data_IF_002052348825
#
_entry.id   IF_002052348825
#
_cell.length_a   1.000
_cell.length_b   1.000
_cell.length_c   1.000
_cell.angle_alpha   90.00
_cell.angle_beta   90.00
_cell.angle_gamma   90.00
#
_symmetry.space_group_name_H-M   'P 1'
#
loop_
_entity.id
_entity.type
_entity.pdbx_description
1 polymer ?
#
# COMPACT_ATOMS: atom_id res chain seq x y z
N UNK A 1 7.39 -12.08 -4.12
CA UNK A 1 7.99 -12.48 -3.29
C UNK A 1 9.03 -12.01 -2.37
N UNK A 2 9.37 -10.84 -3.05
CA UNK A 2 10.27 -10.04 -2.68
C UNK A 2 9.81 -9.19 -1.50
N UNK A 3 8.74 -8.77 -1.44
CA UNK A 3 8.01 -8.21 0.12
C UNK A 3 7.28 -9.56 1.10
N UNK A 4 7.79 -10.76 0.77
CA UNK A 4 7.40 -11.82 1.87
C UNK A 4 6.26 -12.63 1.32
N UNK A 5 5.34 -12.47 0.16
CA UNK A 5 4.34 -12.85 0.12
C UNK A 5 4.33 -14.22 -0.66
N UNK A 6 3.23 -14.91 -1.36
CA UNK A 6 3.32 -16.18 -2.24
C UNK A 6 3.87 -15.71 -3.52
N UNK A 7 3.55 -14.45 -4.07
CA UNK A 7 3.72 -13.80 -4.96
C UNK A 7 2.06 -13.82 -5.89
N UNK A 8 1.32 -13.95 -4.83
CA UNK A 8 0.13 -13.73 -5.33
C UNK A 8 -0.96 -12.17 -4.74
N UNK A 9 -0.62 -11.68 -6.13
CA UNK A 9 -1.52 -10.05 -5.76
C UNK A 9 -2.63 -10.38 -4.98
N UNK A 10 -2.91 -9.14 -4.52
CA UNK A 10 -3.77 -8.90 -3.11
C UNK A 10 -5.18 -8.27 -4.31
N UNK A 11 -5.91 -8.54 -4.09
CA UNK A 11 -6.96 -8.56 -5.16
C UNK A 11 -7.64 -7.19 -4.91
N UNK A 12 -8.26 -6.89 -3.07
CA UNK A 12 -8.04 -5.96 -2.90
C UNK A 12 -7.52 -4.56 -3.25
N UNK A 13 -6.30 -4.59 -3.31
CA UNK A 13 -5.43 -3.40 -3.58
C UNK A 13 -5.30 -3.34 -5.12
N UNK A 14 -5.58 -4.63 -5.97
CA UNK A 14 -5.89 -4.71 -7.52
C UNK A 14 -6.93 -4.08 -7.92
N UNK A 15 -7.79 -4.36 -7.42
CA UNK A 15 -9.10 -3.59 -7.88
C UNK A 15 -9.00 -2.00 -7.33
N UNK A 16 -8.48 -1.94 -6.13
CA UNK A 16 -8.00 0.23 -6.01
C UNK A 16 -7.24 0.42 -7.49
N UNK A 17 -6.47 0.02 -7.83
CA UNK A 17 -5.31 0.24 -8.66
C UNK A 17 -6.50 0.28 -10.18
N UNK A 18 -7.03 -0.64 -10.41
CA UNK A 18 -8.01 -0.79 -11.53
C UNK A 18 -8.90 0.29 -11.61
N UNK A 19 -10.07 0.82 -10.53
CA UNK A 19 -10.76 1.48 -9.99
C UNK A 19 -9.58 3.23 -10.54
N UNK A 20 -8.93 3.26 -9.87
CA UNK A 20 -8.11 4.80 -10.14
C UNK A 20 -7.42 4.66 -11.65
N UNK A 21 -7.20 3.51 -12.57
CA UNK A 21 -7.53 3.12 -13.89
C UNK A 21 -8.42 4.19 -14.73
N UNK A 22 -9.84 3.68 -14.38
CA UNK A 22 -10.89 4.39 -14.81
C UNK A 22 -10.72 5.93 -14.83
N UNK A 23 -10.34 6.56 -13.02
CA UNK A 23 -10.30 7.89 -12.97
C UNK A 23 -9.10 8.45 -13.76
N UNK A 24 -8.10 7.74 -13.82
CA UNK A 24 -7.03 8.44 -15.13
C UNK A 24 -8.09 9.12 -16.10
N UNK A 25 -8.56 7.65 -17.18
CA UNK A 25 -9.21 7.67 -18.26
C UNK A 25 -9.98 8.55 -18.16
N UNK A 26 -10.97 8.96 -16.92
CA UNK A 26 -12.23 9.64 -17.18
C UNK A 26 -11.57 11.26 -16.96
N UNK A 27 -10.19 11.47 -16.68
CA UNK A 27 -9.91 12.94 -16.49
C UNK A 27 -8.92 13.32 -17.81
N UNK A 28 -8.65 11.86 -18.60
CA UNK A 28 -7.87 12.03 -20.04
C UNK A 28 -8.63 11.86 -21.37
N UNK A 29 -9.86 10.69 -21.29
CA UNK A 29 -10.62 11.21 -22.23
C UNK A 29 -11.60 11.64 -22.22
N UNK A 30 -11.71 12.38 -22.78
CA UNK A 30 -13.10 13.28 -22.85
C UNK A 30 -13.81 13.21 -24.04
N UNK A 31 -13.53 12.33 -25.55
CA UNK A 31 -14.34 12.07 -26.02
C UNK A 31 -15.25 10.47 -26.19
N UNK A 32 -14.46 9.98 -25.41
CA UNK A 32 -14.97 8.54 -25.25
C UNK A 32 -16.66 8.39 -24.33
N UNK A 33 -17.71 7.76 -25.61
CA UNK A 33 -18.73 7.91 -24.70
C UNK A 33 -19.20 7.51 -23.78
N UNK A 34 -18.80 6.35 -23.04
CA UNK A 34 -18.85 6.20 -21.60
C UNK A 34 -17.96 7.33 -20.73
N UNK A 35 -16.96 7.79 -20.97
CA UNK A 35 -16.41 8.99 -20.30
C UNK A 35 -17.90 10.47 -20.19
N UNK A 36 -18.19 10.60 -21.10
CA UNK A 36 -19.06 11.79 -21.37
C UNK A 36 -20.61 11.25 -21.00
N UNK A 37 -20.63 9.75 -20.94
CA UNK A 37 -22.29 9.43 -20.05
C UNK A 37 -22.05 9.79 -18.66
N UNK A 38 -20.50 9.31 -18.28
CA UNK A 38 -20.40 9.44 -16.74
C UNK A 38 -20.22 10.66 -16.12
N UNK A 39 -19.80 11.64 -16.75
CA UNK A 39 -19.88 13.83 -16.66
C UNK A 39 -20.94 13.62 -16.78
N UNK A 40 -22.00 13.70 -17.52
CA UNK A 40 -23.06 14.20 -17.64
C UNK A 40 -24.05 13.76 -16.42
N UNK A 41 -23.77 12.21 -15.90
CA UNK A 41 -24.42 11.92 -14.92
C UNK A 41 -24.11 12.26 -13.35
N UNK A 42 -22.23 12.11 -12.97
CA UNK A 42 -22.36 12.39 -11.87
C UNK A 42 -21.28 13.87 -11.55
N UNK A 43 -20.45 14.17 -13.37
CA UNK A 43 -19.92 15.84 -12.66
C UNK A 43 -20.89 16.50 -13.29
N UNK A 44 -21.74 16.71 -13.97
CA UNK A 44 -22.35 18.06 -15.00
C UNK A 44 -21.54 19.06 -15.14
N UNK A 45 -21.28 20.20 -13.76
CA UNK A 45 -20.41 21.07 -13.48
C UNK A 45 -19.50 21.01 -12.83
N UNK A 46 -19.27 20.20 -12.02
CA UNK A 46 -18.60 20.30 -11.39
C UNK A 46 -16.95 19.11 -11.11
N UNK A 47 -16.18 19.77 -11.21
CA UNK A 47 -15.08 18.90 -11.29
C UNK A 47 -14.84 17.84 -11.02
N UNK A 48 -13.93 16.66 -11.26
CA UNK A 48 -13.75 15.45 -10.29
C UNK A 48 -13.56 15.96 -8.84
N UNK A 49 -12.60 17.14 -8.62
CA UNK A 49 -11.99 17.20 -7.53
C UNK A 49 -12.94 17.23 -6.46
N UNK A 50 -14.03 18.14 -7.28
CA UNK A 50 -15.48 18.54 -6.15
C UNK A 50 -16.45 17.82 -5.75
N UNK A 51 -16.76 16.77 -6.93
CA UNK A 51 -17.62 15.75 -6.45
C UNK A 51 -17.65 14.59 -5.42
N UNK A 52 -18.70 14.54 -4.26
CA UNK A 52 -18.82 13.48 -3.21
C UNK A 52 -19.93 12.82 -3.54
N UNK A 53 -19.60 11.40 -2.79
CA UNK A 53 -20.65 10.36 -2.64
C UNK A 53 -21.88 10.98 -2.41
N UNK A 54 -23.13 10.50 -3.34
CA UNK A 54 -24.26 10.56 -2.76
C UNK A 54 -24.89 8.67 -2.29
N UNK A 55 -25.92 8.63 -1.69
CA UNK A 55 -26.81 7.18 -1.29
C UNK A 55 -27.25 6.94 -2.79
N UNK A 56 -27.52 7.63 -3.60
CA UNK A 56 -28.14 6.54 -4.62
C UNK A 56 -27.09 6.90 -5.65
N UNK A 57 -25.95 6.80 -5.85
CA UNK A 57 -25.07 6.51 -6.32
C UNK A 57 -24.46 5.08 -6.90
N UNK A 58 -24.21 4.83 -7.61
CA UNK A 58 -23.97 3.19 -8.79
C UNK A 58 -23.01 2.59 -7.80
N UNK A 59 -22.62 1.34 -7.39
CA UNK A 59 -21.22 0.72 -7.02
C UNK A 59 -20.34 1.17 -6.97
N UNK A 60 -19.76 1.23 -8.54
CA UNK A 60 -18.95 1.53 -9.82
C UNK A 60 -18.10 2.61 -9.45
N UNK A 61 -19.61 3.57 -9.12
CA UNK A 61 -19.36 5.30 -8.56
C UNK A 61 -18.91 5.47 -7.69
N UNK A 62 -19.07 4.95 -6.18
CA UNK A 62 -19.15 4.83 -4.86
C UNK A 62 -17.59 4.24 -4.79
N UNK A 63 -16.69 3.34 -5.48
CA UNK A 63 -15.82 2.89 -6.23
C UNK A 63 -14.38 3.69 -5.90
N UNK A 64 -14.89 4.25 -7.14
CA UNK A 64 -14.56 5.39 -8.04
C UNK A 64 -14.28 6.24 -7.03
N UNK A 65 -15.32 7.01 -6.24
CA UNK A 65 -14.93 7.90 -5.06
C UNK A 65 -14.01 7.59 -4.08
N UNK A 66 -14.26 6.16 -3.62
CA UNK A 66 -13.67 5.86 -2.38
C UNK A 66 -11.79 5.64 -2.90
N UNK A 67 -11.28 5.66 -4.00
CA UNK A 67 -9.88 5.25 -4.73
C UNK A 67 -9.76 7.19 -4.67
N UNK A 68 -10.36 7.71 -5.22
CA UNK A 68 -10.03 9.62 -5.33
C UNK A 68 -9.17 9.89 -4.38
N UNK A 69 -9.30 9.70 -2.94
CA UNK A 69 -8.14 10.43 -2.51
C UNK A 69 -6.68 9.78 -2.55
N UNK A 70 -6.31 8.82 -3.07
CA UNK A 70 -5.76 8.06 -2.87
C UNK A 70 -4.77 7.72 -4.70
N UNK A 71 -6.23 8.42 -5.66
CA UNK A 71 -5.52 8.61 -6.73
C UNK A 71 -4.99 10.31 -7.17
N UNK A 72 -5.58 11.28 -6.34
CA UNK A 72 -4.98 12.49 -6.34
C UNK A 72 -3.74 12.44 -5.19
N UNK A 73 -3.95 12.10 -4.36
CA UNK A 73 -2.24 12.27 -4.23
C UNK A 73 -1.10 11.72 -4.77
N UNK A 74 -1.17 10.46 -6.29
CA UNK A 74 0.27 10.72 -6.30
C UNK A 74 -0.56 11.20 -8.32
N UNK A 75 -1.33 12.21 -8.45
CA UNK A 75 -1.26 12.85 -9.45
C UNK A 75 -1.12 14.30 -9.60
N UNK A 76 -0.61 15.17 -10.88
CA UNK A 76 -0.43 16.79 -10.44
C UNK A 76 -1.19 17.02 -11.89
N UNK A 77 -1.80 18.49 -12.20
CA UNK A 77 -1.77 18.70 -13.16
C UNK A 77 -0.56 19.76 -14.01
N UNK A 78 -0.44 19.31 -15.26
CA UNK A 78 0.31 20.30 -15.67
C UNK A 78 -0.32 21.29 -16.89
N UNK A 79 0.08 22.58 -16.24
CA UNK A 79 -0.69 23.41 -16.68
C UNK A 79 -0.71 23.95 -18.17
N UNK A 80 -0.99 23.80 -19.31
CA UNK A 80 -1.18 24.62 -20.28
C UNK A 80 -1.71 25.95 -20.53
N UNK A 81 -3.11 25.49 -21.22
CA UNK A 81 -3.52 27.08 -20.97
C UNK A 81 -4.53 27.40 -20.08
N UNK A 82 -4.59 26.65 -19.29
CA UNK A 82 -5.15 26.48 -17.99
C UNK A 82 -6.60 26.73 -17.87
N UNK A 83 -7.78 26.27 -19.11
CA UNK A 83 -8.71 26.76 -19.05
C UNK A 83 -9.15 25.53 -18.09
N UNK A 84 -9.00 24.10 -17.82
CA UNK A 84 -9.54 23.34 -17.31
C UNK A 84 -9.20 23.08 -16.07
N UNK A 85 -8.23 23.54 -15.25
CA UNK A 85 -7.54 23.57 -13.71
C UNK A 85 -8.22 24.59 -13.24
N UNK A 86 -8.45 24.51 -12.12
CA UNK A 86 -8.99 24.98 -11.13
C UNK A 86 -7.65 25.40 -10.20
N UNK A 87 -7.79 26.64 -10.03
CA UNK A 87 -6.45 27.46 -9.43
C UNK A 87 -6.33 27.10 -7.78
N UNK A 88 -7.51 26.70 -6.91
CA UNK A 88 -7.44 26.75 -5.55
C UNK A 88 -7.21 25.05 -5.30
N UNK A 89 -7.96 24.31 -5.76
CA UNK A 89 -8.55 23.11 -5.62
C UNK A 89 -7.53 21.94 -6.21
N UNK A 90 -7.17 22.31 -7.92
CA UNK A 90 -6.17 21.38 -7.94
C UNK A 90 -4.81 20.89 -7.92
N UNK A 91 -4.02 20.18 -7.92
CA UNK A 91 -2.93 20.24 -7.44
C UNK A 91 -1.97 20.61 -9.48
N UNK A 92 -1.71 21.81 -9.33
CA UNK A 92 -1.16 22.04 -10.34
C UNK A 92 -0.12 22.84 -10.16
N UNK A 93 0.45 23.73 -8.89
CA UNK A 93 1.88 24.32 -8.76
C UNK A 93 1.94 23.99 -6.77
N UNK A 94 3.12 23.01 -7.39
CA UNK A 94 3.40 22.12 -6.43
C UNK A 94 3.36 20.65 -5.69
N UNK A 95 3.52 20.74 -4.50
CA UNK A 95 3.00 18.68 -4.46
C UNK A 95 0.99 18.80 -3.83
N UNK A 96 0.92 19.61 -3.22
CA UNK A 96 -0.40 19.30 -2.70
C UNK A 96 -1.60 20.82 -3.49
N UNK A 97 -2.75 20.90 -3.61
CA UNK A 97 -3.81 22.04 -3.45
C UNK A 97 -3.40 23.37 -2.77
N UNK A 98 -3.70 24.66 -3.88
CA UNK A 98 -3.23 25.52 -3.35
C UNK A 98 -3.95 26.34 -1.93
N UNK A 99 -5.11 25.76 -2.27
CA UNK A 99 -6.19 25.91 -0.96
C UNK A 99 -5.53 25.26 0.42
N UNK A 100 -4.83 23.90 0.36
CA UNK A 100 -4.14 23.33 1.24
C UNK A 100 -2.47 23.93 1.51
N UNK A 101 -1.74 24.98 1.08
CA UNK A 101 -0.65 25.58 0.82
C UNK A 101 -1.05 27.01 1.39
N UNK A 102 -1.95 27.37 1.15
CA UNK A 102 -2.63 28.76 1.64
C UNK A 102 -3.67 28.75 2.44
N UNK A 103 -3.72 28.42 3.25
CA UNK A 103 -5.80 27.83 3.77
C UNK A 103 -6.07 29.35 4.66
N UNK A 104 -5.42 30.33 5.14
CA UNK A 104 -5.25 31.71 5.25
C UNK A 104 -5.62 32.58 4.20
N UNK A 105 -5.43 32.29 3.00
CA UNK A 105 -6.01 32.76 1.76
C UNK A 105 -7.40 32.53 1.09
N UNK A 106 -7.22 30.99 1.33
CA UNK A 106 -8.20 30.31 0.50
C UNK A 106 -10.11 30.41 1.66
N UNK A 107 -9.44 30.92 2.70
CA UNK A 107 -10.40 30.83 3.58
C UNK A 107 -11.13 32.09 3.20
N UNK A 108 -10.44 33.40 2.98
CA UNK A 108 -11.47 34.84 2.55
C UNK A 108 -11.25 34.97 1.15
N UNK A 109 -11.05 34.02 -0.05
CA UNK A 109 -10.86 34.04 -0.99
C UNK A 109 -12.51 34.19 -1.60
N UNK A 110 -13.41 35.41 -2.19
CA UNK A 110 -14.44 35.55 -2.98
C UNK A 110 -14.89 34.37 -3.81
N UNK A 111 -13.88 34.44 -5.03
CA UNK A 111 -14.45 33.13 -5.34
C UNK A 111 -13.38 32.14 -5.90
N UNK A 112 -13.92 30.88 -4.93
CA UNK A 112 -13.32 29.56 -5.00
C UNK A 112 -13.10 28.70 -6.32
N UNK A 113 -14.04 29.01 -7.11
CA UNK A 113 -14.17 28.10 -8.39
C UNK A 113 -13.39 28.83 -9.45
N UNK A 114 -12.62 29.48 -9.78
CA UNK A 114 -11.74 29.95 -10.53
C UNK A 114 -10.70 29.06 -11.51
N UNK A 115 -10.59 29.75 -12.67
CA UNK A 115 -9.37 28.69 -13.24
C UNK A 115 -8.54 29.32 -13.49
N UNK A 116 -7.42 29.03 -13.91
CA UNK A 116 -5.86 29.22 -13.81
C UNK A 116 -5.82 30.15 -15.03
N UNK A 117 -6.48 29.79 -16.23
CA UNK A 117 -6.58 30.91 -17.11
C UNK A 117 -7.10 31.98 -16.69
N UNK A 118 -8.34 32.31 -16.26
CA UNK A 118 -9.18 33.49 -15.60
C UNK A 118 -8.69 34.33 -14.69
N UNK A 119 -7.59 33.79 -13.50
CA UNK A 119 -6.26 34.39 -12.70
C UNK A 119 -5.31 34.71 -13.34
N UNK A 120 -4.49 34.13 -13.95
CA UNK A 120 -3.19 34.20 -14.43
C UNK A 120 -3.72 35.15 -16.08
N UNK A 121 -4.49 35.32 -17.06
CA UNK A 121 -4.68 36.12 -17.98
C UNK A 121 -4.70 37.77 -17.67
N UNK A 122 -5.31 37.99 -16.58
CA UNK A 122 -5.62 39.08 -16.31
C UNK A 122 -3.98 40.11 -15.60
N UNK A 123 -3.96 41.19 -15.59
CA UNK A 123 -3.13 42.29 -15.00
C UNK A 123 -3.86 43.34 -14.38
N UNK A 124 -4.36 43.39 -13.41
CA UNK A 124 -3.65 42.66 -11.92
C UNK A 124 -4.13 41.19 -11.99
N UNK A 125 -3.55 40.26 -11.35
CA UNK A 125 -4.16 38.98 -11.19
C UNK A 125 -5.59 39.14 -10.40
N UNK A 126 -6.60 38.36 -11.02
CA UNK A 126 -8.37 38.20 -10.70
C UNK A 126 -8.77 37.41 -9.56
N UNK A 127 -8.03 37.82 -8.28
CA UNK A 127 -8.05 37.14 -7.54
C UNK A 127 -8.93 38.38 -6.40
N UNK A 128 -9.98 38.13 -5.66
CA UNK A 128 -10.38 39.02 -4.83
C UNK A 128 -11.08 38.16 -3.44
N UNK A 129 -10.55 39.17 -2.76
CA UNK A 129 -10.62 38.36 -1.06
C UNK A 129 -11.97 39.39 -0.03
N UNK A 130 -13.03 38.55 0.52
CA UNK A 130 -13.67 39.27 1.60
C UNK A 130 -13.42 40.05 2.56
N UNK A 131 -11.78 40.29 2.89
CA UNK A 131 -11.05 41.09 4.02
C UNK A 131 -9.81 41.59 3.05
N UNK A 132 -9.53 42.47 3.72
CA UNK A 132 -8.52 43.06 3.71
C UNK A 132 -7.10 42.20 3.75
N UNK A 133 -5.63 41.82 3.04
CA UNK A 133 -4.68 41.67 3.41
C UNK A 133 -4.21 42.07 4.33
N UNK A 134 -3.66 41.82 5.75
CA UNK A 134 -2.89 42.19 6.30
C UNK A 134 -1.93 40.97 7.54
N UNK A 135 -0.75 41.33 7.78
CA UNK A 135 0.11 40.36 8.53
C UNK A 135 0.57 39.12 7.82
N UNK A 136 -0.17 37.84 8.48
CA UNK A 136 0.29 36.61 8.05
C UNK A 136 0.01 36.26 6.77
N UNK A 137 -1.42 36.97 6.39
CA UNK A 137 -2.21 36.86 4.90
C UNK A 137 -1.49 37.23 3.80
N UNK A 138 -1.07 38.77 4.33
CA UNK A 138 -0.07 39.76 2.96
C UNK A 138 1.32 39.13 3.17
N UNK A 139 1.80 38.78 4.02
CA UNK A 139 2.74 37.84 3.73
C UNK A 139 2.82 36.23 2.58
N UNK A 140 1.74 35.41 2.93
CA UNK A 140 1.57 34.86 2.13
C UNK A 140 0.93 34.69 0.74
N UNK A 141 0.28 35.60 0.61
CA UNK A 141 0.00 36.59 -0.89
C UNK A 141 1.17 36.84 -1.57
N UNK A 142 2.36 37.57 -1.13
CA UNK A 142 3.07 38.00 -1.60
C UNK A 142 3.77 36.10 -1.72
N UNK A 143 4.22 35.29 -1.26
CA UNK A 143 4.85 34.42 -1.06
C UNK A 143 3.88 33.68 -2.81
N UNK A 144 2.81 33.45 -2.68
CA UNK A 144 1.97 33.16 -3.59
C UNK A 144 2.16 33.74 -4.42
N UNK A 145 2.25 35.22 -4.87
CA UNK A 145 2.46 36.04 -5.89
C UNK A 145 3.57 35.92 -6.43
N UNK A 146 4.58 35.54 -5.89
CA UNK A 146 6.38 35.40 -6.36
C UNK A 146 6.62 34.21 -7.38
N UNK A 147 5.49 33.26 -6.16
CA UNK A 147 4.94 31.58 -7.59
C UNK A 147 4.46 31.90 -8.36
N UNK A 148 3.86 32.76 -8.71
CA UNK A 148 2.91 32.95 -9.91
C UNK A 148 3.56 33.18 -11.17
N UNK A 149 4.34 34.52 -11.06
CA UNK A 149 5.46 35.10 -11.39
C UNK A 149 5.90 34.28 -12.62
N UNK A 150 6.69 33.21 -12.21
CA UNK A 150 7.23 32.20 -12.77
C UNK A 150 6.39 30.87 -13.74
N UNK A 151 4.83 31.10 -14.04
CA UNK A 151 4.05 30.43 -14.51
C UNK A 151 3.56 30.73 -15.87
N UNK A 152 4.09 30.34 -16.55
CA UNK A 152 3.37 30.78 -18.37
C UNK A 152 3.06 29.70 -19.22
N UNK A 153 1.72 30.39 -19.24
CA UNK A 153 0.75 29.66 -19.88
C UNK A 153 0.94 29.73 -21.57
N UNK A 154 0.83 27.85 -22.11
CA UNK A 154 1.33 27.91 -23.66
C UNK A 154 -0.45 27.56 -23.92
N UNK A 155 -0.45 27.27 -25.22
CA UNK A 155 -1.51 27.05 -26.02
C UNK A 155 -2.18 25.76 -26.15
N UNK A 156 -1.48 24.91 -25.21
CA UNK A 156 -1.69 23.34 -25.25
C UNK A 156 -2.42 23.46 -24.52
N UNK A 157 -3.34 22.08 -24.40
CA UNK A 157 -4.29 21.57 -23.11
C UNK A 157 -3.92 21.47 -21.71
N UNK A 158 -4.77 21.66 -20.68
CA UNK A 158 -4.24 21.08 -19.86
C UNK A 158 -3.95 19.21 -19.60
N UNK A 159 -3.04 19.03 -19.22
CA UNK A 159 -2.40 17.67 -19.11
C UNK A 159 -2.29 16.98 -17.42
N UNK A 160 -3.14 15.91 -17.26
CA UNK A 160 -3.31 15.09 -15.99
C UNK A 160 -1.79 14.33 -16.00
N UNK A 161 -0.78 14.80 -14.92
CA UNK A 161 0.17 13.92 -14.46
C UNK A 161 0.36 12.62 -13.74
N UNK A 162 0.56 11.92 -14.30
CA UNK A 162 0.62 10.71 -13.28
C UNK A 162 2.43 10.52 -12.42
N UNK A 163 2.80 10.66 -11.22
CA UNK A 163 3.96 10.94 -10.42
C UNK A 163 4.51 9.34 -10.21
N UNK A 164 4.29 8.67 -10.61
CA UNK A 164 4.87 7.40 -10.51
C UNK A 164 5.20 6.85 -11.53
N UNK A 165 5.30 7.68 -12.69
CA UNK A 165 6.20 7.48 -14.20
C UNK A 165 6.59 8.59 -14.19
N UNK A 166 7.92 7.97 -15.04
CA UNK A 166 8.59 9.20 -15.98
C UNK A 166 7.76 10.21 -16.99
N UNK A 167 6.79 9.44 -17.73
CA UNK A 167 6.41 9.28 -18.82
C UNK A 167 4.94 10.72 -18.29
N UNK A 168 4.40 10.17 -17.21
CA UNK A 168 3.66 10.60 -16.49
C UNK A 168 1.98 10.14 -16.69
N UNK A 169 2.41 8.61 -17.25
CA UNK A 169 0.98 8.43 -18.17
C UNK A 169 0.74 7.27 -16.88
N UNK A 170 -0.78 6.98 -16.87
CA UNK A 170 -1.00 5.93 -15.49
C UNK A 170 -0.16 4.21 -16.08
N UNK A 171 -0.30 3.98 -14.80
CA UNK A 171 0.23 2.02 -14.68
C UNK A 171 -0.27 1.48 -13.54
N UNK A 172 -1.28 0.76 -14.05
CA UNK A 172 -2.15 -0.15 -12.43
C UNK A 172 -0.14 -0.66 -11.95
N UNK A 173 0.71 -1.28 -12.94
CA UNK A 173 1.38 -1.62 -11.90
C UNK A 173 2.34 -0.71 -10.89
N UNK A 174 2.55 0.72 -11.31
CA UNK A 174 3.46 1.78 -10.92
C UNK A 174 2.71 2.04 -9.34
N UNK A 175 1.23 2.27 -9.63
CA UNK A 175 0.61 2.26 -8.52
C UNK A 175 0.19 1.38 -7.61
N UNK A 176 0.52 -0.09 -7.80
CA UNK A 176 0.64 -1.47 -6.63
C UNK A 176 1.33 -1.44 -6.73
N UNK A 177 2.28 -1.13 -6.94
CA UNK A 177 4.06 -1.01 -6.23
C UNK A 177 4.43 -0.09 -5.36
N UNK A 178 3.65 0.98 -5.77
CA UNK A 178 3.85 2.21 -4.86
C UNK A 178 3.11 1.38 -3.15
N UNK A 179 1.20 1.11 -3.64
CA UNK A 179 0.60 1.02 -2.43
C UNK A 179 1.03 0.01 -1.70
N UNK A 180 1.78 -1.14 -2.23
CA UNK A 180 2.43 -2.46 -1.24
C UNK A 180 3.84 -1.54 -0.82
N UNK A 181 4.59 -0.71 -1.89
CA UNK A 181 6.13 -0.43 -0.54
C UNK A 181 5.30 0.72 0.52
N UNK A 182 4.57 1.15 0.87
CA UNK A 182 3.80 1.84 1.88
C UNK A 182 3.31 0.73 2.53
N UNK A 183 3.02 -0.53 2.46
CA UNK A 183 2.48 -1.56 3.59
C UNK A 183 3.72 -2.30 3.64
N UNK A 184 5.01 -1.86 5.00
CA UNK A 184 5.64 -2.36 5.47
C UNK A 184 5.58 -3.62 6.10
N UNK A 185 5.74 -5.12 5.61
CA UNK A 185 5.62 -6.43 6.05
C UNK A 185 7.07 -6.55 6.58
N UNK A 186 8.23 -6.03 7.11
CA UNK A 186 9.68 -6.41 7.28
C UNK A 186 9.77 -8.21 7.50
N UNK A 187 9.21 -9.25 7.57
CA UNK A 187 9.70 -10.09 8.10
C UNK A 187 10.03 -11.37 7.17
N UNK A 188 9.05 -11.49 6.41
CA UNK A 188 9.19 -13.03 5.31
C UNK A 188 10.15 -12.68 4.40
N UNK A 189 10.83 -11.82 3.94
CA UNK A 189 12.08 -11.88 2.86
C UNK A 189 13.38 -13.33 3.24
N UNK A 190 13.42 -13.40 4.52
CA UNK A 190 14.59 -14.41 4.65
C UNK A 190 13.95 -15.92 4.14
N UNK A 191 12.86 -15.98 4.57
CA UNK A 191 12.23 -17.40 4.00
C UNK A 191 12.26 -17.96 2.03
N UNK A 192 12.23 -16.80 1.91
CA UNK A 192 12.31 -17.01 0.44
C UNK A 192 13.25 -17.00 -0.47
N UNK A 193 14.42 -16.46 0.59
CA UNK A 193 15.92 -16.87 0.15
C UNK A 193 16.58 -17.92 0.54
N UNK A 194 16.12 -18.58 1.43
CA UNK A 194 16.51 -19.92 1.64
C UNK A 194 16.62 -21.07 0.67
N UNK A 195 18.10 -21.92 0.19
CA UNK A 195 17.89 -22.82 -0.43
C UNK A 195 17.43 -23.89 -0.09
N UNK A 196 16.41 -24.10 -0.02
CA UNK A 196 15.11 -25.21 0.38
C UNK A 196 14.48 -25.31 -0.96
N UNK A 197 13.65 -26.72 -1.09
CA UNK A 197 12.44 -26.69 -1.99
C UNK A 197 11.29 -25.77 -2.06
N UNK A 198 10.87 -25.73 -2.81
CA UNK A 198 9.59 -24.64 -2.52
C UNK A 198 8.66 -24.76 -1.75
N UNK A 199 8.21 -26.35 -1.74
CA UNK A 199 7.05 -27.38 -0.77
C UNK A 199 7.76 -26.51 1.02
N UNK A 200 8.75 -26.51 1.24
CA UNK A 200 9.30 -26.31 2.09
C UNK A 200 9.46 -24.55 2.62
N UNK A 201 9.56 -23.32 1.57
CA UNK A 201 9.49 -22.19 1.51
C UNK A 201 8.00 -22.01 1.54
N UNK A 202 7.34 -22.78 1.56
CA UNK A 202 5.88 -22.54 1.71
C UNK A 202 5.35 -23.00 2.78
N UNK A 203 5.74 -24.32 3.33
CA UNK A 203 5.70 -24.34 4.74
C UNK A 203 6.23 -23.23 5.67
N UNK A 204 7.43 -23.04 5.46
CA UNK A 204 7.90 -21.99 6.47
C UNK A 204 7.08 -20.72 6.67
N UNK A 205 6.53 -20.35 5.59
CA UNK A 205 5.62 -18.83 5.20
C UNK A 205 4.31 -19.15 6.21
N UNK A 206 4.24 -20.20 6.11
CA UNK A 206 2.67 -20.80 6.84
C UNK A 206 2.85 -20.79 8.49
N UNK A 207 3.86 -21.34 8.80
CA UNK A 207 4.64 -20.89 10.19
C UNK A 207 4.88 -19.64 10.61
N UNK A 208 5.49 -19.23 9.77
CA UNK A 208 5.47 -17.51 9.67
C UNK A 208 4.29 -17.06 10.18
N UNK A 209 3.24 -17.13 9.24
CA UNK A 209 2.02 -16.60 9.38
C UNK A 209 1.35 -17.15 10.56
N UNK A 210 1.49 -18.42 10.88
CA UNK A 210 0.79 -18.70 12.36
C UNK A 210 -0.68 -19.42 11.62
N UNK A 211 -0.51 -20.25 10.30
CA UNK A 211 -1.84 -20.59 9.50
C UNK A 211 -1.66 -22.07 9.34
N UNK A 212 -0.62 -22.28 9.70
CA UNK A 212 -0.71 -24.15 9.50
C UNK A 212 -1.47 -24.82 10.71
N UNK A 213 -1.81 -25.65 10.29
CA UNK A 213 -3.36 -26.50 10.46
C UNK A 213 -2.54 -27.59 11.81
N UNK A 214 -1.98 -27.02 12.83
CA UNK A 214 -1.85 -27.27 14.10
C UNK A 214 -3.52 -27.55 14.96
N UNK A 215 -2.90 -28.27 15.95
CA UNK A 215 -4.46 -28.51 16.55
C UNK A 215 -5.41 -27.35 17.24
N UNK A 216 -4.89 -26.37 17.59
CA UNK A 216 -5.48 -25.35 17.87
C UNK A 216 -5.88 -24.45 16.67
N UNK A 217 -5.19 -24.48 15.63
CA UNK A 217 -5.70 -24.10 14.37
C UNK A 217 -6.39 -24.92 13.46
N UNK A 218 -6.58 -26.52 13.39
CA UNK A 218 -7.94 -26.78 13.49
C UNK A 218 -9.11 -27.25 14.15
N UNK A 219 -9.12 -26.62 15.62
CA UNK A 219 -9.97 -26.50 16.78
C UNK A 219 -10.75 -25.77 16.05
N UNK A 220 -10.19 -24.23 15.99
CA UNK A 220 -10.87 -22.77 14.80
C UNK A 220 -11.64 -23.33 13.80
N UNK A 221 -11.20 -24.19 13.20
CA UNK A 221 -12.44 -24.87 12.18
C UNK A 221 -12.85 -26.29 12.37
N UNK A 222 -13.56 -25.86 13.22
CA UNK A 222 -14.68 -26.93 14.02
C UNK A 222 -14.49 -28.49 13.51
N UNK A 223 -12.69 -28.56 13.94
CA UNK A 223 -11.94 -30.09 13.95
C UNK A 223 -12.15 -30.92 14.90
N UNK A 224 -12.98 -31.99 15.64
CA UNK A 224 -13.56 -32.34 16.41
C UNK A 224 -12.47 -33.49 17.04
N UNK A 225 -11.28 -33.43 17.55
CA UNK A 225 -10.28 -34.05 18.19
C UNK A 225 -9.34 -33.36 19.24
N UNK A 226 -8.30 -34.24 19.70
CA UNK A 226 -7.82 -33.94 21.05
C UNK A 226 -6.86 -32.62 20.89
N UNK A 227 -6.98 -31.97 22.09
CA UNK A 227 -6.28 -30.42 21.23
C UNK A 227 -4.69 -30.90 22.03
N UNK A 228 -4.20 -32.38 22.37
CA UNK A 228 -2.98 -32.51 23.06
C UNK A 228 -1.86 -32.98 21.95
N UNK A 229 -0.85 -32.62 21.58
CA UNK A 229 0.47 -32.68 21.42
C UNK A 229 0.48 -34.44 20.88
N UNK A 230 1.05 -34.84 19.86
CA UNK A 230 1.48 -36.19 19.25
C UNK A 230 2.57 -36.61 20.14
N UNK A 231 3.50 -35.57 20.49
CA UNK A 231 4.73 -35.73 21.10
C UNK A 231 4.75 -35.54 22.67
N UNK A 232 3.92 -34.93 23.79
CA UNK A 232 3.13 -35.16 24.89
C UNK A 232 2.47 -34.69 25.25
N UNK A 233 2.08 -34.31 26.16
CA UNK A 233 0.54 -34.37 26.94
C UNK A 233 0.30 -32.74 27.43
N UNK A 234 1.18 -31.58 26.71
CA UNK A 234 0.50 -30.56 26.75
C UNK A 234 -0.40 -30.50 25.22
N UNK A 235 -0.78 -29.12 25.43
CA UNK A 235 -1.72 -28.76 24.06
C UNK A 235 -0.79 -28.12 22.76
N UNK A 236 -1.05 -28.47 21.87
CA UNK A 236 -0.63 -28.48 20.67
C UNK A 236 -1.08 -26.76 19.90
N UNK A 237 0.37 -26.11 20.11
CA UNK A 237 0.42 -24.72 19.43
C UNK A 237 1.36 -24.36 18.19
N UNK A 238 1.53 -23.95 17.60
CA UNK A 238 2.52 -23.71 16.72
C UNK A 238 4.13 -23.56 18.03
N UNK A 239 3.61 -22.58 18.51
CA UNK A 239 5.22 -22.22 19.30
C UNK A 239 5.57 -23.82 20.01
N UNK A 240 4.49 -24.23 20.80
CA UNK A 240 4.58 -25.81 21.49
C UNK A 240 5.37 -26.50 20.69
N UNK A 241 4.63 -26.87 19.67
CA UNK A 241 5.18 -27.99 18.25
C UNK A 241 6.76 -28.01 18.18
N UNK A 242 7.22 -26.67 17.82
CA UNK A 242 8.32 -26.26 17.17
C UNK A 242 9.34 -25.73 18.37
N UNK A 243 9.66 -25.48 19.36
CA UNK A 243 9.87 -24.94 20.26
C UNK A 243 9.76 -25.32 21.40
N UNK A 244 8.86 -25.56 22.34
CA UNK A 244 8.08 -25.73 23.66
C UNK A 244 8.35 -27.23 23.72
N UNK A 245 7.80 -27.93 22.64
CA UNK A 245 7.91 -29.58 22.86
C UNK A 245 9.51 -29.90 23.61
N UNK A 246 8.95 -31.22 24.35
CA UNK A 246 10.09 -32.04 24.81
C UNK A 246 10.98 -32.45 23.65
N UNK A 247 10.73 -32.84 22.37
CA UNK A 247 10.89 -33.41 21.20
C UNK A 247 11.71 -32.34 20.74
N UNK A 248 11.29 -31.23 20.20
CA UNK A 248 11.48 -29.75 19.75
C UNK A 248 13.04 -29.52 20.66
N UNK A 249 12.64 -29.46 22.09
CA UNK A 249 13.94 -28.85 23.01
C UNK A 249 15.26 -29.47 22.87
N UNK A 250 14.86 -31.32 22.41
CA UNK A 250 16.28 -32.10 22.55
C UNK A 250 16.75 -31.50 20.84
N UNK A 251 15.78 -31.64 19.63
CA UNK A 251 16.31 -31.04 18.66
C UNK A 251 16.98 -29.64 18.69
N UNK A 252 16.42 -28.54 19.54
CA UNK A 252 17.04 -27.29 19.63
C UNK A 252 18.50 -27.51 19.91
N UNK A 253 18.63 -28.58 20.73
CA UNK A 253 20.02 -29.14 21.66
C UNK A 253 20.97 -29.34 21.22
N UNK A 254 20.32 -30.94 20.35
CA UNK A 254 21.37 -30.81 19.28
C UNK A 254 22.13 -29.91 18.98
N UNK A 255 21.19 -28.69 17.66
CA UNK A 255 22.09 -27.85 17.13
C UNK A 255 22.97 -26.69 18.08
N UNK A 256 22.31 -26.54 19.29
CA UNK A 256 23.49 -25.37 20.34
C UNK A 256 24.54 -26.40 20.45
N UNK A 257 24.43 -27.60 20.77
CA UNK A 257 26.18 -28.25 21.10
C UNK A 257 26.73 -28.57 19.57
N UNK A 258 26.40 -28.80 18.44
CA UNK A 258 26.90 -28.43 17.13
C UNK A 258 27.39 -27.55 16.84
N UNK A 259 26.73 -26.40 16.83
CA UNK A 259 26.95 -25.03 16.64
C UNK A 259 27.13 -23.90 17.49
N UNK A 260 27.51 -23.88 18.55
CA UNK A 260 27.20 -23.06 19.50
C UNK A 260 26.18 -22.19 19.63
N UNK A 261 25.11 -22.24 18.96
CA UNK A 261 24.13 -21.07 18.82
C UNK A 261 23.08 -21.62 19.83
N UNK A 262 22.49 -20.81 20.16
CA UNK A 262 21.67 -20.37 21.16
C UNK A 262 19.93 -20.67 20.31
N UNK A 263 19.08 -21.97 21.02
CA UNK A 263 17.93 -21.80 20.26
C UNK A 263 16.99 -20.59 20.05
N UNK A 264 16.37 -20.49 19.10
CA UNK A 264 15.41 -19.09 18.94
C UNK A 264 14.27 -19.19 20.21
N UNK A 265 13.83 -18.23 20.58
CA UNK A 265 12.84 -18.06 21.99
C UNK A 265 11.52 -18.16 21.14
N UNK A 266 10.92 -17.03 19.94
CA UNK A 266 10.09 -17.76 19.21
C UNK A 266 10.28 -17.36 17.76
N UNK A 267 8.97 -17.94 16.98
CA UNK A 267 8.57 -18.07 15.50
C UNK A 267 9.15 -16.70 15.05
N UNK A 268 9.04 -15.76 15.22
CA UNK A 268 9.38 -14.38 15.10
C UNK A 268 11.18 -14.10 14.85
N UNK A 269 11.62 -14.77 15.91
CA UNK A 269 13.25 -14.44 16.31
C UNK A 269 13.60 -15.54 15.25
N UNK A 270 13.15 -16.72 14.86
CA UNK A 270 13.40 -17.88 14.01
C UNK A 270 13.57 -17.11 12.60
N UNK A 271 12.83 -16.52 12.16
CA UNK A 271 12.50 -15.60 10.59
C UNK A 271 13.22 -14.44 10.59
N UNK A 272 13.53 -13.98 11.77
CA UNK A 272 14.34 -12.69 12.26
C UNK A 272 15.62 -12.49 12.49
N UNK A 273 15.97 -11.91 13.89
CA UNK A 273 17.29 -12.04 13.63
C UNK A 273 17.77 -13.18 14.81
N UNK A 274 17.21 -14.12 14.56
CA UNK A 274 17.87 -15.27 15.11
C UNK A 274 19.45 -15.59 14.99
N UNK A 275 20.24 -15.23 13.63
CA UNK A 275 21.12 -16.17 13.29
C UNK A 275 22.00 -14.19 12.83
N UNK A 276 21.50 -13.12 13.87
CA UNK A 276 22.01 -12.03 14.13
C UNK A 276 23.60 -12.13 14.55
N UNK A 277 24.98 -11.66 13.65
CA UNK A 277 26.70 -11.85 14.36
C UNK A 277 26.92 -13.05 13.81
N UNK A 278 25.90 -14.52 13.60
CA UNK A 278 26.32 -15.54 12.74
C UNK A 278 27.64 -15.13 11.27
N UNK A 279 28.51 -16.02 10.86
CA UNK A 279 29.04 -16.01 10.12
C UNK A 279 28.02 -16.28 8.93
N UNK A 280 28.35 -15.31 7.76
CA UNK A 280 26.81 -15.41 6.80
C UNK A 280 26.60 -17.03 5.66
N UNK A 281 28.15 -17.47 6.01
CA UNK A 281 28.00 -19.02 5.02
C UNK A 281 27.52 -20.00 5.83
N UNK A 282 27.45 -19.78 7.33
CA UNK A 282 27.26 -20.61 8.02
C UNK A 282 26.08 -20.63 8.93
N UNK A 283 25.35 -19.01 8.62
CA UNK A 283 23.58 -18.90 8.68
C UNK A 283 22.93 -19.11 7.83
N UNK A 284 23.72 -19.37 6.54
CA UNK A 284 22.96 -19.58 5.28
C UNK A 284 22.75 -21.84 5.72
N UNK A 285 23.53 -22.38 6.57
CA UNK A 285 23.47 -23.46 6.22
C UNK A 285 22.66 -23.96 7.38
N UNK A 286 22.70 -23.00 8.95
CA UNK A 286 22.04 -23.66 9.76
C UNK A 286 20.19 -23.40 9.26
N UNK A 287 20.15 -22.26 8.90
CA UNK A 287 18.60 -21.58 8.27
C UNK A 287 17.76 -23.15 7.56
N UNK A 288 18.94 -23.42 6.62
CA UNK A 288 18.45 -24.38 5.55
C UNK A 288 18.34 -26.21 6.95
N UNK A 289 19.17 -26.38 7.54
CA UNK A 289 19.00 -27.29 8.81
C UNK A 289 18.06 -27.27 9.65
N UNK A 290 17.57 -25.78 10.33
CA UNK A 290 16.31 -25.18 10.69
C UNK A 290 15.00 -25.72 9.84
N UNK A 291 15.17 -25.07 8.63
CA UNK A 291 14.10 -25.61 8.09
C UNK A 291 13.28 -27.24 7.34
N UNK A 292 15.16 -27.76 7.22
CA UNK A 292 14.91 -29.21 7.66
C UNK A 292 14.21 -30.26 8.43
N UNK A 293 14.52 -29.54 10.06
CA UNK A 293 14.20 -29.88 10.37
C UNK A 293 12.49 -29.43 10.81
N UNK A 294 12.06 -28.51 10.84
CA UNK A 294 10.74 -28.26 10.95
C UNK A 294 9.86 -28.77 10.26
N UNK A 295 10.32 -29.51 8.98
CA UNK A 295 9.93 -29.69 8.40
C UNK A 295 9.69 -31.16 8.65
N UNK A 296 10.72 -32.08 9.27
CA UNK A 296 10.73 -33.42 9.82
C UNK A 296 9.31 -33.37 11.00
N UNK A 297 9.57 -32.74 12.03
CA UNK A 297 8.58 -32.43 12.65
C UNK A 297 7.49 -32.65 12.19
N UNK A 298 7.31 -31.22 11.31
CA UNK A 298 5.65 -31.47 10.86
C UNK A 298 4.73 -32.82 9.94
N UNK A 299 5.85 -33.10 9.51
CA UNK A 299 5.68 -34.32 8.83
C UNK A 299 5.57 -36.09 9.86
N UNK A 300 6.25 -35.99 10.85
CA UNK A 300 5.79 -36.82 11.47
C UNK A 300 5.06 -36.96 12.41
N UNK A 301 4.36 -35.14 12.89
CA UNK A 301 3.09 -35.22 13.64
C UNK A 301 2.28 -35.50 12.72
N UNK A 302 2.17 -35.27 11.44
CA UNK A 302 1.04 -35.39 10.16
C UNK A 302 0.99 -36.69 10.31
N UNK A 303 1.76 -37.87 10.17
CA UNK A 303 1.38 -39.40 9.99
C UNK A 303 0.80 -39.89 11.08
N UNK A 304 1.43 -39.10 12.55
CA UNK A 304 0.76 -39.51 13.74
C UNK A 304 -0.79 -39.27 13.90
N UNK A 305 -1.29 -38.13 13.20
CA UNK A 305 -2.55 -37.66 13.56
C UNK A 305 -3.47 -38.23 12.17
N UNK A 306 -3.00 -38.27 11.07
CA UNK A 306 -3.71 -38.68 10.02
C UNK A 306 -3.61 -39.51 9.45
N UNK A 307 -2.52 -40.50 9.23
CA UNK A 307 -1.92 -41.77 8.61
C UNK A 307 -2.36 -43.30 9.81
N UNK A 308 -3.16 -43.02 11.06
CA UNK A 308 -3.60 -43.66 11.98
C UNK A 308 -5.02 -44.87 11.39
#
# INVERSE_FOLDING_TARGET
>A
KDQGGLGIENLEIKNRCLLSKWLFKLSSETEATWAQILRNKYLQSKTLAQVTVCPTDSPFWKGLMRVKPLFFNRTKILVGDGATTRFWEDTWLGETPLARQYPTLYNIVQRREVYVANVLQSTPLNISFRRTLVGERWEAWLHLVRRLMDVQLSQDPDRLFWKLTKDGRFSVKSMYLDVINTSVIPCSRHVWKVKVPLRIKVFMWFVHKKVILTKDNLAKRNWVGSARCSFCDCNETIRHLFLDCPLAKILWRSIHIAFNIIPPTSINMLFGTWLDGVDLVLARLIRVGACALLWAVWNCRNDLVFNR
#
